data_IF_066181581464
#
_entry.id   IF_066181581464
#
_cell.length_a   1.000
_cell.length_b   1.000
_cell.length_c   1.000
_cell.angle_alpha   90.00
_cell.angle_beta   90.00
_cell.angle_gamma   90.00
#
_symmetry.space_group_name_H-M   'P 1'
#
loop_
_entity.id
_entity.type
_entity.pdbx_description
1 polymer ?
#
# COMPACT_ATOMS: atom_id res chain seq x y z
N UNK A 1 26.26 37.61 12.99
CA UNK A 1 27.63 37.77 12.38
C UNK A 1 28.48 36.19 12.55
N UNK A 2 28.17 35.17 12.33
CA UNK A 2 27.63 34.86 11.12
C UNK A 2 27.42 32.90 11.12
N UNK A 3 26.31 32.55 10.63
CA UNK A 3 25.92 31.51 10.67
C UNK A 3 26.85 30.20 9.57
N UNK A 4 26.95 29.20 10.22
CA UNK A 4 27.36 28.28 9.02
C UNK A 4 26.48 27.15 9.75
N UNK A 5 24.93 26.45 8.69
CA UNK A 5 25.03 25.68 9.21
C UNK A 5 25.17 24.07 8.04
N UNK A 6 25.48 23.49 8.69
CA UNK A 6 26.23 22.10 8.49
C UNK A 6 25.18 20.96 7.85
N UNK A 7 24.55 21.37 6.72
CA UNK A 7 23.86 20.12 5.88
C UNK A 7 25.10 18.99 5.25
N UNK A 8 24.50 17.77 5.93
CA UNK A 8 25.45 16.54 5.39
C UNK A 8 24.39 15.83 4.89
N UNK A 9 24.13 15.86 3.45
CA UNK A 9 23.68 14.70 2.59
C UNK A 9 23.87 13.45 3.04
N UNK A 10 23.43 12.67 3.20
CA UNK A 10 23.84 10.81 3.38
C UNK A 10 22.62 10.36 2.09
N UNK A 11 23.98 9.81 1.48
CA UNK A 11 23.51 9.46 -0.15
C UNK A 11 22.51 8.28 0.35
N UNK A 12 21.72 7.99 -0.07
CA UNK A 12 20.79 6.71 -0.92
C UNK A 12 21.72 6.04 -2.33
N UNK A 13 22.75 4.93 -2.01
CA UNK A 13 23.27 4.19 -2.70
C UNK A 13 21.95 3.38 -3.20
N UNK A 14 21.91 2.82 -4.59
CA UNK A 14 21.04 2.09 -5.00
C UNK A 14 21.93 1.27 -6.37
N UNK A 15 22.47 0.43 -5.80
CA UNK A 15 23.21 -0.80 -6.53
C UNK A 15 22.88 -1.91 -7.55
N UNK A 16 22.74 -1.06 -9.18
CA UNK A 16 22.79 -1.25 -9.63
C UNK A 16 23.33 -2.99 -10.46
N UNK A 17 22.47 -4.07 -10.54
CA UNK A 17 23.51 -5.07 -11.08
C UNK A 17 23.48 -5.09 -12.30
N UNK A 18 24.14 -5.45 -13.40
CA UNK A 18 24.47 -5.90 -14.74
C UNK A 18 24.20 -7.60 -14.90
N UNK A 19 23.37 -7.99 -15.70
CA UNK A 19 23.18 -8.98 -16.02
C UNK A 19 23.55 -9.08 -17.70
N UNK A 20 24.27 -10.29 -17.48
CA UNK A 20 25.38 -10.69 -18.55
C UNK A 20 24.56 -11.21 -20.18
N UNK A 21 24.84 -10.79 -20.78
CA UNK A 21 24.12 -11.43 -22.21
C UNK A 21 24.32 -12.83 -22.38
N UNK A 22 23.00 -13.37 -22.77
CA UNK A 22 22.86 -15.00 -23.39
C UNK A 22 22.01 -14.90 -24.55
N UNK A 23 22.45 -15.25 -25.75
CA UNK A 23 21.61 -15.70 -27.15
C UNK A 23 19.66 -15.79 -26.97
N UNK A 24 19.56 -14.86 -28.07
CA UNK A 24 18.90 -15.29 -29.15
C UNK A 24 17.26 -16.45 -28.83
N UNK A 25 15.78 -16.12 -28.52
CA UNK A 25 15.05 -16.23 -28.48
C UNK A 25 13.77 -15.44 -28.92
N UNK A 26 13.37 -14.77 -29.66
CA UNK A 26 12.29 -14.15 -29.14
C UNK A 26 11.19 -14.27 -28.13
N UNK A 27 11.09 -14.22 -26.83
CA UNK A 27 9.86 -14.19 -26.37
C UNK A 27 9.49 -12.89 -26.14
N UNK A 28 8.41 -12.59 -26.82
CA UNK A 28 7.18 -11.15 -26.78
C UNK A 28 7.21 -11.17 -24.67
N UNK A 29 8.26 -10.58 -23.79
CA UNK A 29 7.76 -10.10 -22.50
C UNK A 29 6.51 -9.27 -22.45
N UNK A 30 5.51 -9.77 -22.03
CA UNK A 30 4.66 -8.83 -21.96
C UNK A 30 5.22 -7.59 -20.55
N UNK A 31 4.63 -6.36 -20.71
CA UNK A 31 5.93 -5.43 -19.85
C UNK A 31 5.55 -6.14 -18.44
N UNK A 32 6.36 -6.36 -17.95
CA UNK A 32 6.41 -7.12 -16.13
C UNK A 32 5.98 -5.95 -15.05
N UNK A 33 4.43 -6.10 -14.44
CA UNK A 33 4.03 -5.35 -13.56
C UNK A 33 4.93 -5.24 -12.01
N UNK A 34 5.01 -3.97 -11.70
CA UNK A 34 6.16 -3.48 -10.93
C UNK A 34 5.46 -3.24 -9.73
N UNK A 35 5.40 -4.07 -8.76
CA UNK A 35 4.63 -3.86 -7.51
C UNK A 35 4.85 -3.69 -6.07
N UNK A 36 4.67 -2.32 -5.66
CA UNK A 36 5.35 -1.74 -4.53
C UNK A 36 5.05 -1.84 -3.25
N UNK A 37 5.35 -3.35 -2.38
CA UNK A 37 4.77 -3.07 -0.97
C UNK A 37 5.14 -2.67 0.04
N UNK A 38 5.01 -1.99 0.79
CA UNK A 38 4.77 -2.39 2.56
C UNK A 38 5.89 -1.50 3.30
N UNK A 39 5.42 -0.28 4.17
CA UNK A 39 5.65 0.41 5.42
C UNK A 39 5.36 0.04 6.66
N UNK A 40 6.74 0.13 7.27
CA UNK A 40 6.98 -1.15 8.92
C UNK A 40 5.47 -0.25 9.49
N UNK A 41 5.42 -1.57 10.88
CA UNK A 41 4.88 -0.82 11.76
C UNK A 41 6.00 -1.51 13.10
N UNK A 42 6.06 -0.91 14.55
CA UNK A 42 7.02 -1.01 15.52
C UNK A 42 7.25 -2.57 15.59
N UNK A 43 8.30 -2.86 16.32
CA UNK A 43 8.97 -4.31 16.80
C UNK A 43 8.39 -5.42 17.65
N UNK A 44 7.17 -4.75 18.36
CA UNK A 44 6.05 -5.76 19.12
C UNK A 44 5.27 -6.06 18.26
N UNK A 45 4.83 -5.98 17.86
CA UNK A 45 3.92 -7.05 16.99
C UNK A 45 4.49 -7.91 15.84
N UNK A 46 5.65 -7.90 15.80
CA UNK A 46 6.39 -9.05 15.42
C UNK A 46 6.02 -10.40 15.13
N UNK A 47 4.54 -11.17 14.48
CA UNK A 47 4.93 -12.21 14.47
C UNK A 47 4.71 -13.26 13.02
N UNK A 48 4.65 -12.07 11.80
CA UNK A 48 4.27 -12.15 10.41
C UNK A 48 5.90 -12.12 10.01
N UNK A 49 7.13 -12.92 10.00
CA UNK A 49 8.02 -12.52 9.36
C UNK A 49 8.02 -12.71 7.69
N UNK A 50 7.14 -12.15 7.15
CA UNK A 50 7.16 -12.42 5.43
C UNK A 50 8.71 -11.75 5.08
N UNK A 51 9.17 -12.79 5.08
CA UNK A 51 10.67 -13.00 3.58
C UNK A 51 9.82 -13.52 2.24
N UNK A 52 10.26 -12.01 1.53
CA UNK A 52 10.14 -12.52 -0.15
C UNK A 52 11.62 -11.95 -0.56
N UNK A 53 12.65 -13.23 -0.25
CA UNK A 53 13.82 -13.16 -1.06
C UNK A 53 13.11 -14.01 -2.11
N UNK A 54 14.21 -13.73 -2.87
CA UNK A 54 14.32 -14.70 -4.42
C UNK A 54 14.97 -15.76 -3.74
N UNK A 55 14.35 -16.87 -3.29
CA UNK A 55 14.50 -18.24 -3.55
C UNK A 55 14.77 -18.72 -4.40
N UNK A 56 15.86 -19.18 -5.47
CA UNK A 56 16.01 -20.16 -6.39
C UNK A 56 15.36 -21.55 -5.97
N UNK A 57 14.20 -22.06 -5.61
CA UNK A 57 13.78 -23.26 -5.78
C UNK A 57 14.63 -24.30 -4.83
N UNK A 58 14.30 -24.37 -3.73
CA UNK A 58 14.35 -25.69 -3.16
C UNK A 58 13.32 -25.82 -1.45
N UNK A 59 11.96 -25.82 -1.73
CA UNK A 59 11.38 -26.32 -0.65
C UNK A 59 10.30 -24.77 -0.16
N UNK A 60 9.28 -24.78 -0.77
CA UNK A 60 8.30 -23.85 0.45
C UNK A 60 8.64 -22.65 0.18
N UNK A 61 7.88 -21.65 -0.84
CA UNK A 61 7.78 -20.29 -0.29
C UNK A 61 6.54 -20.11 -1.11
N UNK A 62 5.04 -19.41 -0.09
CA UNK A 62 4.58 -18.98 -0.69
C UNK A 62 3.84 -17.46 -1.55
N UNK A 63 2.38 -18.02 -2.17
CA UNK A 63 1.97 -16.64 -2.95
C UNK A 63 2.06 -15.72 -4.16
N UNK A 64 2.81 -14.81 -4.32
CA UNK A 64 2.65 -13.96 -5.47
C UNK A 64 3.40 -14.60 -6.31
N UNK A 65 4.64 -15.06 -6.24
CA UNK A 65 6.18 -15.25 -7.14
C UNK A 65 5.05 -16.40 -7.86
N UNK A 66 4.44 -16.99 -7.48
CA UNK A 66 4.14 -18.64 -8.21
C UNK A 66 2.69 -18.31 -8.93
N UNK A 67 1.73 -17.04 -9.26
CA UNK A 67 0.71 -16.12 -9.42
C UNK A 67 0.83 -15.54 -10.69
N UNK A 68 2.01 -14.71 -10.67
CA UNK A 68 2.34 -13.68 -12.17
C UNK A 68 3.94 -13.80 -11.99
N UNK A 69 4.73 -13.37 -12.88
CA UNK A 69 6.10 -12.77 -12.97
C UNK A 69 6.51 -11.64 -12.56
N UNK A 70 6.40 -11.49 -11.67
CA UNK A 70 6.45 -9.81 -11.06
C UNK A 70 7.77 -9.56 -10.45
N UNK A 71 8.42 -7.67 -10.55
CA UNK A 71 9.11 -7.37 -9.74
C UNK A 71 8.44 -6.69 -8.48
N UNK A 72 8.87 -7.05 -7.19
CA UNK A 72 8.96 -6.41 -5.63
C UNK A 72 9.65 -5.67 -5.23
N UNK A 73 9.33 -4.54 -4.88
CA UNK A 73 10.01 -3.17 -4.43
C UNK A 73 9.54 -2.94 -3.42
N UNK A 74 9.92 -3.06 -2.01
CA UNK A 74 10.15 -3.10 -1.13
C UNK A 74 10.78 -2.08 -0.11
N UNK A 75 9.82 -0.31 0.41
CA UNK A 75 10.45 1.18 0.80
C UNK A 75 10.10 1.13 2.06
N UNK A 76 11.43 1.01 2.84
CA UNK A 76 12.09 0.74 4.12
C UNK A 76 11.92 2.52 4.51
N UNK A 77 11.33 3.21 5.37
CA UNK A 77 11.23 4.36 5.60
C UNK A 77 11.45 4.82 7.24
N UNK A 78 11.51 3.48 7.83
CA UNK A 78 11.07 3.41 9.46
C UNK A 78 12.01 4.53 10.18
N UNK A 79 13.22 4.98 9.69
CA UNK A 79 13.91 5.97 9.91
C UNK A 79 12.99 6.94 10.30
N UNK A 80 12.32 7.90 9.35
CA UNK A 80 10.86 8.78 9.08
C UNK A 80 9.51 8.24 9.81
N UNK A 81 9.87 7.57 10.01
CA UNK A 81 8.20 6.79 10.79
C UNK A 81 8.75 6.65 12.21
N UNK A 82 9.24 6.57 12.84
CA UNK A 82 10.26 6.68 14.07
C UNK A 82 9.07 7.35 14.84
N UNK A 83 8.55 6.53 16.19
CA UNK A 83 7.92 7.11 17.46
C UNK A 83 8.74 7.98 18.17
N UNK A 84 8.79 8.93 18.98
CA UNK A 84 7.21 9.06 19.88
C UNK A 84 6.33 10.20 18.82
N UNK A 85 7.31 10.78 17.62
CA UNK A 85 6.43 11.76 16.75
C UNK A 85 5.88 11.77 15.68
N UNK A 86 3.84 10.82 15.99
CA UNK A 86 3.32 10.97 14.76
C UNK A 86 3.49 11.98 13.86
N UNK A 87 2.70 12.90 14.53
CA UNK A 87 2.89 14.29 13.23
C UNK A 87 4.26 14.53 12.13
N UNK A 88 5.52 14.57 13.19
CA UNK A 88 6.54 14.45 11.80
C UNK A 88 7.03 13.37 11.01
N UNK A 89 6.30 12.12 11.36
CA UNK A 89 6.19 10.88 10.88
C UNK A 89 5.13 11.50 9.33
N UNK A 90 3.96 11.97 9.48
CA UNK A 90 2.95 12.27 8.81
C UNK A 90 3.52 13.37 7.90
N UNK A 91 4.17 14.54 8.59
CA UNK A 91 5.25 14.96 7.44
C UNK A 91 6.25 14.46 6.79
N UNK A 92 6.43 13.77 7.34
CA UNK A 92 7.60 12.59 6.39
C UNK A 92 6.94 12.96 5.42
N UNK A 93 5.79 11.91 5.18
CA UNK A 93 4.95 11.10 4.10
C UNK A 93 4.97 11.74 3.16
N UNK A 94 5.23 13.28 2.49
CA UNK A 94 5.69 13.90 1.66
C UNK A 94 7.08 14.16 1.00
N UNK A 95 7.82 14.10 1.96
CA UNK A 95 9.52 13.75 1.43
C UNK A 95 9.45 12.18 0.94
N UNK A 96 9.00 11.19 1.17
CA UNK A 96 9.20 9.69 0.99
C UNK A 96 8.36 9.68 -0.16
N UNK A 97 7.00 9.84 -0.23
CA UNK A 97 6.34 10.23 -1.37
C UNK A 97 7.03 10.34 -2.73
N UNK A 98 7.37 11.91 -2.78
CA UNK A 98 8.03 12.74 -3.77
C UNK A 98 9.59 11.57 -4.07
N UNK A 99 10.49 11.12 -3.12
CA UNK A 99 11.68 10.27 -3.49
C UNK A 99 10.77 8.85 -3.98
N UNK A 100 9.88 8.34 -3.55
CA UNK A 100 9.51 7.29 -4.41
C UNK A 100 9.36 7.77 -5.83
N UNK A 101 8.27 8.97 -6.50
CA UNK A 101 7.92 9.33 -7.19
C UNK A 101 9.14 9.57 -8.39
N UNK A 102 10.41 9.90 -7.95
CA UNK A 102 11.19 9.92 -8.51
C UNK A 102 11.91 8.89 -9.37
N UNK A 103 11.92 7.45 -8.02
CA UNK A 103 12.59 6.25 -8.30
C UNK A 103 11.56 5.67 -9.68
N UNK A 104 10.37 6.32 -9.42
CA UNK A 104 9.50 5.97 -10.81
C UNK A 104 9.61 5.92 -12.14
N UNK A 105 10.08 7.20 -11.76
CA UNK A 105 10.74 8.42 -13.27
C UNK A 105 11.58 7.65 -13.85
N UNK A 106 13.11 6.94 -12.82
CA UNK A 106 14.28 6.37 -12.95
C UNK A 106 13.93 5.63 -13.51
N UNK A 107 13.02 4.71 -13.57
CA UNK A 107 12.69 3.01 -13.82
C UNK A 107 11.94 3.22 -14.94
N UNK A 108 11.64 4.46 -15.11
CA UNK A 108 11.14 4.63 -16.61
C UNK A 108 12.14 4.63 -17.71
N UNK A 109 13.38 5.79 -17.30
CA UNK A 109 13.97 6.39 -18.20
C UNK A 109 15.34 5.26 -18.35
N UNK A 110 15.20 4.68 -17.28
CA UNK A 110 16.48 3.53 -17.40
C UNK A 110 16.20 2.06 -17.47
N UNK A 111 15.07 1.88 -17.24
CA UNK A 111 14.21 0.35 -16.94
C UNK A 111 13.59 -0.18 -17.75
N UNK A 112 13.01 0.60 -18.41
CA UNK A 112 11.94 0.92 -20.19
C UNK A 112 10.18 0.54 -18.85
N UNK A 113 10.15 0.93 -17.65
CA UNK A 113 9.00 0.24 -17.27
C UNK A 113 8.17 1.30 -17.27
N UNK A 114 7.02 1.45 -17.93
CA UNK A 114 5.81 2.00 -18.03
C UNK A 114 5.18 2.42 -16.90
N UNK A 115 4.78 3.44 -16.62
CA UNK A 115 3.78 4.23 -15.23
C UNK A 115 2.56 3.40 -15.80
N UNK A 116 1.76 3.03 -16.20
CA UNK A 116 0.43 2.33 -16.09
C UNK A 116 1.13 0.97 -15.70
N UNK A 117 2.07 0.09 -15.49
CA UNK A 117 2.10 -1.24 -15.11
C UNK A 117 2.65 -1.08 -13.75
N UNK A 118 2.84 0.25 -12.91
CA UNK A 118 3.23 0.03 -11.94
C UNK A 118 1.73 -0.09 -10.85
N UNK A 119 2.08 -0.85 -9.89
CA UNK A 119 1.08 -1.08 -8.82
C UNK A 119 1.43 -0.58 -7.31
N UNK A 120 1.20 0.28 -6.97
CA UNK A 120 1.57 0.86 -5.45
C UNK A 120 0.72 0.34 -4.53
N UNK A 121 0.71 -0.25 -3.52
CA UNK A 121 0.34 -0.68 -2.17
C UNK A 121 1.17 -0.24 -1.35
N UNK A 122 0.20 0.90 -0.42
CA UNK A 122 0.30 1.52 1.29
C UNK A 122 -0.80 0.76 2.02
N UNK A 123 0.25 0.70 3.13
CA UNK A 123 -0.84 0.98 4.79
C UNK A 123 -0.33 1.60 5.15
N UNK A 124 -1.84 2.00 6.16
CA UNK A 124 -1.78 3.36 7.14
C UNK A 124 -1.63 4.44 6.85
N UNK A 125 0.17 5.22 7.13
CA UNK A 125 0.68 6.70 6.62
C UNK A 125 1.41 6.09 5.33
N UNK A 126 2.01 4.72 5.10
CA UNK A 126 1.98 4.45 3.42
C UNK A 126 0.94 4.59 2.56
N UNK A 127 -0.04 4.53 2.57
CA UNK A 127 -1.16 4.94 1.70
C UNK A 127 -1.32 6.02 1.09
N UNK A 128 -1.08 7.62 1.76
CA UNK A 128 -0.81 8.23 1.49
C UNK A 128 0.56 8.59 1.09
N UNK A 129 1.64 8.28 1.38
CA UNK A 129 3.17 8.13 0.70
C UNK A 129 2.51 7.90 -0.43
N UNK A 130 1.63 6.35 -1.03
CA UNK A 130 1.85 6.10 -2.68
C UNK A 130 0.75 6.86 -3.34
N UNK A 131 0.26 7.97 -2.57
CA UNK A 131 -1.08 8.80 -3.17
C UNK A 131 -0.06 10.00 -3.30
N UNK A 132 1.10 10.53 -2.78
CA UNK A 132 2.00 11.47 -3.16
C UNK A 132 2.84 10.65 -4.24
N UNK A 133 3.66 9.67 -4.22
CA UNK A 133 4.40 9.17 -5.22
C UNK A 133 3.36 9.25 -6.22
N UNK A 134 2.41 8.63 -6.69
CA UNK A 134 1.42 9.26 -8.05
C UNK A 134 0.90 10.07 -7.99
N UNK A 135 1.23 11.30 -7.10
CA UNK A 135 1.14 13.18 -7.17
C UNK A 135 2.04 13.40 -8.05
N UNK A 136 3.69 13.08 -7.35
CA UNK A 136 4.84 13.41 -7.88
C UNK A 136 5.12 12.96 -9.33
N UNK A 137 4.93 11.41 -9.16
CA UNK A 137 5.04 10.96 -10.92
C UNK A 137 4.54 11.65 -11.90
N UNK A 138 2.99 12.25 -11.81
CA UNK A 138 2.10 12.97 -12.63
C UNK A 138 2.54 14.11 -12.96
N UNK A 139 3.64 14.95 -11.85
CA UNK A 139 3.92 16.29 -11.70
C UNK A 139 5.48 16.23 -12.64
N UNK A 140 6.09 14.94 -12.32
CA UNK A 140 7.18 15.12 -13.22
C UNK A 140 7.28 14.67 -14.77
N UNK A 141 5.93 13.92 -15.12
CA UNK A 141 5.90 12.80 -16.38
C UNK A 141 4.76 13.31 -17.19
N UNK A 142 3.19 13.89 -16.64
CA UNK A 142 2.36 13.83 -16.91
C UNK A 142 1.74 12.58 -17.18
N UNK A 143 1.83 11.35 -16.62
CA UNK A 143 1.13 10.30 -17.05
C UNK A 143 1.17 9.70 -15.56
N UNK A 144 0.14 9.34 -15.19
CA UNK A 144 -0.42 8.64 -14.03
C UNK A 144 -0.37 6.88 -14.15
N UNK A 145 0.69 6.97 -12.64
CA UNK A 145 0.75 5.30 -11.96
C UNK A 145 -0.99 4.17 -12.86
N UNK A 146 -0.26 2.88 -12.52
CA UNK A 146 -1.50 2.39 -13.10
C UNK A 146 -2.18 2.14 -11.80
N UNK A 147 -2.25 1.47 -10.57
CA UNK A 147 -3.02 1.38 -9.66
C UNK A 147 -2.15 1.92 -8.79
N UNK A 148 -2.89 3.07 -7.17
CA UNK A 148 -2.48 2.56 -6.00
C UNK A 148 -4.15 1.90 -5.46
N UNK A 149 -3.20 0.70 -4.23
CA UNK A 149 -4.25 0.68 -2.98
C UNK A 149 -3.59 0.95 -2.07
N UNK A 150 -4.94 1.61 -1.36
CA UNK A 150 -4.62 1.71 0.40
C UNK A 150 -5.24 0.85 0.79
N UNK A 151 -4.46 0.32 1.52
CA UNK A 151 -4.74 -0.44 2.46
C UNK A 151 -4.96 -0.07 4.35
N UNK A 152 -6.06 0.04 4.86
CA UNK A 152 -6.71 0.99 5.87
C UNK A 152 -5.85 2.36 6.22
N UNK A 153 -6.37 3.85 4.92
CA UNK A 153 -5.05 4.45 5.24
C UNK A 153 -5.43 5.28 6.42
N UNK A 154 -4.66 5.88 6.71
CA UNK A 154 -4.43 6.61 8.38
C UNK A 154 -5.25 7.73 8.82
N UNK A 155 -6.26 7.91 9.20
CA UNK A 155 -7.15 8.85 9.51
C UNK A 155 -6.41 10.26 10.09
N UNK A 156 -6.15 10.22 11.41
CA UNK A 156 -5.56 11.68 11.98
C UNK A 156 -4.24 12.07 10.62
N UNK A 157 -4.81 13.30 11.25
CA UNK A 157 -4.04 14.29 10.29
C UNK A 157 -3.88 14.69 8.77
N UNK A 158 -5.12 13.53 8.50
CA UNK A 158 -5.79 13.19 6.97
C UNK A 158 -6.59 13.32 6.64
N UNK A 159 -7.84 13.08 7.21
CA UNK A 159 -9.52 12.66 7.00
C UNK A 159 -9.97 14.20 6.98
N UNK A 160 -9.84 15.39 7.84
CA UNK A 160 -9.97 16.79 7.31
C UNK A 160 -9.75 17.62 6.26
N UNK A 161 -8.32 17.00 5.84
CA UNK A 161 -7.65 17.29 4.84
C UNK A 161 -8.26 17.59 3.23
N UNK A 162 -7.68 18.19 2.68
CA UNK A 162 -7.69 18.18 0.88
C UNK A 162 -7.29 17.38 0.04
N UNK A 163 -7.82 17.07 -0.93
CA UNK A 163 -7.38 15.61 -1.69
C UNK A 163 -5.63 15.88 -2.21
N UNK A 164 -5.06 17.31 -1.91
CA UNK A 164 -4.18 17.53 -2.27
C UNK A 164 -2.78 16.87 -1.04
N UNK A 165 -3.23 16.45 -0.14
CA UNK A 165 -2.60 16.85 1.56
C UNK A 165 -2.88 14.80 1.81
N UNK A 166 -3.63 14.18 1.12
CA UNK A 166 -3.75 12.68 1.09
C UNK A 166 -4.04 11.51 0.64
N UNK A 167 -4.01 10.44 0.47
CA UNK A 167 -4.24 9.57 -0.94
C UNK A 167 -5.83 10.28 -1.50
N UNK A 168 -6.15 9.97 -2.78
CA UNK A 168 -7.38 10.01 -3.27
C UNK A 168 -7.45 9.81 -4.82
N UNK A 169 -8.58 9.50 -4.99
CA UNK A 169 -8.86 8.70 -6.62
C UNK A 169 -7.98 9.49 -8.00
N UNK A 170 -8.07 10.78 -7.35
CA UNK A 170 -6.83 11.19 -8.63
C UNK A 170 -5.51 11.25 -8.66
N UNK A 171 -5.19 10.14 -7.69
CA UNK A 171 -3.39 9.97 -8.13
C UNK A 171 -2.77 9.04 -8.76
N UNK A 172 -3.98 8.21 -9.32
CA UNK A 172 -3.84 7.12 -10.62
C UNK A 172 -4.71 7.02 -11.45
N UNK A 173 -4.16 6.15 -12.54
CA UNK A 173 -5.60 5.48 -13.06
C UNK A 173 -6.86 5.01 -12.28
N UNK A 174 -6.26 3.80 -11.50
CA UNK A 174 -7.10 3.44 -10.67
C UNK A 174 -6.39 3.32 -9.42
N UNK A 175 -7.25 4.08 -8.26
CA UNK A 175 -7.25 3.85 -6.75
C UNK A 175 -8.62 2.70 -6.24
N UNK A 176 -7.91 1.69 -5.10
CA UNK A 176 -9.08 0.97 -5.08
C UNK A 176 -8.49 1.28 -3.13
N UNK A 177 -9.48 1.04 -1.98
CA UNK A 177 -9.31 1.55 -0.71
C UNK A 177 -10.22 0.05 0.07
N UNK A 178 -9.25 -0.43 0.99
CA UNK A 178 -10.02 -1.53 1.94
C UNK A 178 -9.78 -0.48 3.75
N UNK A 179 -10.40 0.00 4.40
CA UNK A 179 -11.03 0.76 4.96
C UNK A 179 -11.33 -1.00 6.21
N UNK A 180 -10.88 -1.14 7.50
CA UNK A 180 -10.78 -2.01 7.92
C UNK A 180 -10.87 -1.72 9.83
N UNK A 181 -10.47 -0.03 9.76
CA UNK A 181 -10.72 0.83 11.15
C UNK A 181 -10.77 1.63 10.83
N UNK A 182 -11.82 2.32 10.46
CA UNK A 182 -12.75 3.63 10.09
C UNK A 182 -13.60 3.57 11.67
N UNK A 183 -13.33 3.21 12.61
CA UNK A 183 -13.96 4.07 13.44
C UNK A 183 -13.90 5.72 13.77
N UNK A 184 -14.48 5.85 14.69
CA UNK A 184 -14.40 7.59 14.87
C UNK A 184 -13.39 8.01 15.87
N UNK A 185 -11.98 8.69 15.38
CA UNK A 185 -11.19 9.26 16.68
C UNK A 185 -11.53 9.53 17.83
N UNK A 186 -12.71 9.54 17.96
CA UNK A 186 -12.68 9.31 19.36
C UNK A 186 -13.20 7.85 20.34
N UNK A 187 -13.47 7.00 19.20
CA UNK A 187 -13.62 5.41 19.78
C UNK A 187 -12.55 4.97 18.63
N UNK A 188 -11.37 5.28 18.53
CA UNK A 188 -9.55 5.26 18.68
C UNK A 188 -9.46 4.60 17.48
N UNK A 189 -10.42 4.48 16.62
CA UNK A 189 -10.13 3.90 14.89
C UNK A 189 -8.78 4.77 14.54
N UNK A 190 -7.77 4.11 13.97
CA UNK A 190 -6.91 4.32 13.34
C UNK A 190 -6.99 5.30 11.53
N UNK A 191 -7.91 4.26 10.89
CA UNK A 191 -8.34 4.73 9.55
C UNK A 191 -9.15 5.71 9.52
N UNK A 192 -9.01 5.92 7.90
CA UNK A 192 -9.81 6.96 7.38
C UNK A 192 -11.33 6.78 7.26
N UNK A 193 -12.26 7.48 7.46
CA UNK A 193 -13.58 6.92 7.60
C UNK A 193 -14.41 7.36 5.89
N UNK A 194 -13.74 8.35 5.06
CA UNK A 194 -14.08 9.10 4.18
C UNK A 194 -13.87 8.39 2.88
N UNK A 195 -14.63 7.60 1.72
CA UNK A 195 -14.41 7.06 0.71
C UNK A 195 -12.98 8.06 -0.10
N UNK A 196 -12.39 7.71 -0.32
CA UNK A 196 -11.06 8.50 -1.09
C UNK A 196 -10.73 7.82 -2.06
N UNK A 197 -10.83 6.30 -2.62
CA UNK A 197 -10.76 5.47 -3.77
C UNK A 197 -11.51 5.96 -4.98
N UNK A 198 -11.79 5.30 -5.79
CA UNK A 198 -12.31 5.09 -7.26
C UNK A 198 -13.38 4.17 -6.68
N UNK A 199 -13.24 3.13 -5.82
CA UNK A 199 -13.69 2.41 -5.09
C UNK A 199 -13.21 1.92 -3.85
N UNK A 200 -14.22 1.54 -2.76
CA UNK A 200 -13.54 1.99 -1.27
C UNK A 200 -14.47 0.61 -1.16
N UNK A 201 -13.73 -0.01 -0.10
CA UNK A 201 -14.36 -1.44 0.62
C UNK A 201 -14.28 -1.48 1.79
N UNK A 202 -15.07 -1.68 2.72
CA UNK A 202 -15.88 -1.51 4.21
C UNK A 202 -16.20 -3.00 5.00
N UNK A 203 -15.07 -4.02 4.69
CA UNK A 203 -15.36 -5.41 5.06
C UNK A 203 -16.02 -5.06 6.66
N UNK A 204 -17.02 -6.17 7.34
CA UNK A 204 -17.83 -5.83 8.19
C UNK A 204 -18.46 -4.71 8.50
N UNK A 205 -18.33 -3.72 7.84
CA UNK A 205 -18.88 -2.44 8.14
C UNK A 205 -17.43 -1.23 8.50
N UNK A 206 -16.30 -1.64 7.97
CA UNK A 206 -15.22 -1.07 7.96
C UNK A 206 -14.54 -0.66 9.24
N UNK A 207 -15.40 -0.95 10.58
CA UNK A 207 -14.84 -0.33 11.93
C UNK A 207 -14.10 -1.57 12.77
N UNK A 208 -14.64 -2.39 12.93
CA UNK A 208 -14.32 -3.34 13.98
C UNK A 208 -14.45 -4.96 13.33
N UNK A 209 -13.39 -5.40 13.13
CA UNK A 209 -12.76 -6.62 12.23
C UNK A 209 -13.27 -8.22 13.42
N UNK A 210 -13.88 -9.21 13.08
CA UNK A 210 -14.13 -10.20 13.52
C UNK A 210 -12.92 -11.08 14.14
N UNK A 211 -12.95 -10.97 15.33
CA UNK A 211 -11.80 -12.21 15.65
C UNK A 211 -10.93 -10.87 16.65
N UNK A 212 -10.74 -9.79 15.91
CA UNK A 212 -9.84 -8.69 17.13
C UNK A 212 -10.52 -8.65 18.41
N UNK A 213 -9.67 -8.29 19.31
CA UNK A 213 -10.45 -7.92 20.85
C UNK A 213 -10.89 -6.37 20.79
N UNK A 214 -11.75 -6.30 21.85
CA UNK A 214 -12.39 -4.68 22.00
C UNK A 214 -10.69 -3.89 22.40
N UNK A 215 -11.26 -2.82 21.81
CA UNK A 215 -9.93 -1.75 21.82
C UNK A 215 -9.96 -1.57 23.22
N UNK A 216 -8.48 -1.64 24.28
CA UNK A 216 -8.45 -1.37 24.96
C UNK A 216 -6.99 -0.42 25.11
N UNK A 217 -7.41 0.60 25.55
CA UNK A 217 -6.14 2.25 25.54
C UNK A 217 -4.56 1.56 26.48
N UNK A 218 -4.98 -0.02 27.03
CA UNK A 218 -3.73 -0.08 27.86
C UNK A 218 -2.80 -1.64 27.35
N UNK A 219 -3.13 -1.84 25.88
CA UNK A 219 -2.88 -2.23 24.88
C UNK A 219 -2.63 -2.34 23.68
N UNK A 220 -1.72 -1.61 23.15
CA UNK A 220 -1.24 -1.08 22.01
C UNK A 220 -1.45 -2.18 20.87
N UNK A 221 -1.17 -3.62 20.88
CA UNK A 221 -1.44 -4.62 20.34
C UNK A 221 -2.90 -5.06 20.04
N UNK A 222 -4.54 -4.67 21.27
CA UNK A 222 -5.39 -5.09 21.10
C UNK A 222 -6.05 -3.97 19.90
N UNK A 223 -5.79 -2.63 19.83
CA UNK A 223 -5.78 -1.58 19.44
C UNK A 223 -5.77 -1.55 17.93
N UNK A 224 -4.43 -2.05 17.65
CA UNK A 224 -4.04 -2.29 16.54
C UNK A 224 -4.63 -3.26 15.58
N UNK A 225 -5.10 -4.62 16.36
CA UNK A 225 -5.69 -5.54 15.27
C UNK A 225 -6.80 -5.58 14.26
N UNK A 226 -7.87 -4.32 14.23
CA UNK A 226 -8.65 -3.80 13.42
C UNK A 226 -7.42 -3.29 11.90
N UNK A 227 -6.86 -2.63 12.61
CA UNK A 227 -5.83 -1.93 11.61
C UNK A 227 -4.99 -2.64 10.72
N UNK A 228 -4.68 -3.53 11.07
CA UNK A 228 -3.50 -4.27 10.23
C UNK A 228 -4.51 -5.39 10.03
N UNK A 229 -5.59 -5.92 9.88
CA UNK A 229 -6.75 -6.83 9.34
C UNK A 229 -5.90 -7.10 8.04
N UNK A 230 -6.35 -5.49 7.56
CA UNK A 230 -6.52 -5.26 6.21
C UNK A 230 -5.13 -5.93 5.11
N UNK A 231 -4.27 -6.44 5.70
CA UNK A 231 -2.76 -6.83 5.33
C UNK A 231 -3.02 -8.25 4.81
N UNK A 232 -3.75 -9.19 5.57
CA UNK A 232 -4.22 -10.53 5.69
C UNK A 232 -5.43 -10.24 4.77
N UNK A 233 -6.28 -9.67 4.72
CA UNK A 233 -7.48 -9.29 3.73
C UNK A 233 -6.54 -9.38 2.10
N UNK A 234 -6.13 -8.60 1.96
CA UNK A 234 -4.98 -8.02 0.66
C UNK A 234 -4.42 -9.42 0.55
N UNK A 235 -3.49 -10.23 1.45
CA UNK A 235 -2.87 -10.86 1.04
C UNK A 235 -3.19 -12.80 0.63
N UNK A 236 -4.45 -12.84 1.60
CA UNK A 236 -5.33 -13.76 1.30
C UNK A 236 -6.08 -13.83 -0.15
N UNK A 237 -6.57 -12.37 -0.58
CA UNK A 237 -7.02 -12.26 -1.99
C UNK A 237 -6.28 -12.41 -3.18
N UNK A 238 -5.11 -12.47 -2.93
CA UNK A 238 -4.03 -12.90 -3.93
C UNK A 238 -4.53 -14.15 -4.72
N UNK A 239 -4.60 -14.99 -3.39
CA UNK A 239 -4.70 -16.73 -3.99
C UNK A 239 -5.93 -17.94 -3.22
N UNK A 240 -6.28 -17.25 -1.75
CA UNK A 240 -6.93 -17.73 -1.35
C UNK A 240 -8.55 -17.92 -1.05
N UNK A 241 -8.75 -16.34 -1.06
CA UNK A 241 -10.09 -16.26 -0.84
C UNK A 241 -10.67 -14.69 -1.95
N UNK A 242 -11.66 -14.93 -2.64
CA UNK A 242 -12.54 -14.16 -2.95
C UNK A 242 -13.49 -13.73 -2.59
N UNK A 243 -13.34 -12.49 -2.41
CA UNK A 243 -14.49 -10.85 -1.41
C UNK A 243 -15.10 -10.32 -2.32
N UNK A 244 -16.67 -11.12 -2.73
CA UNK A 244 -17.24 -10.70 -3.43
C UNK A 244 -18.63 -9.84 -3.35
N UNK A 245 -18.47 -8.93 -2.43
CA UNK A 245 -19.53 -8.12 -2.02
C UNK A 245 -21.01 -8.14 -3.18
N UNK A 246 -21.82 -8.10 -3.23
CA UNK A 246 -23.15 -7.36 -3.95
C UNK A 246 -22.80 -5.72 -4.05
N UNK A 247 -23.21 -4.81 -4.98
CA UNK A 247 -23.06 -3.40 -5.32
C UNK A 247 -24.51 -3.30 -5.53
N UNK A 248 -24.84 -1.81 -5.39
CA UNK A 248 -26.51 -1.79 -5.49
C UNK A 248 -27.16 -2.01 -6.42
N UNK A 249 -25.91 -2.08 -7.90
CA UNK A 249 -26.80 -2.72 -9.31
C UNK A 249 -26.43 -4.19 -9.69
N UNK A 250 -26.31 -5.03 -8.53
CA UNK A 250 -26.26 -6.27 -8.58
C UNK A 250 -24.34 -6.74 -9.46
N UNK A 251 -23.89 -5.03 -9.80
CA UNK A 251 -22.55 -4.83 -9.89
C UNK A 251 -21.31 -6.05 -8.76
N UNK A 252 -20.88 -6.56 -9.12
CA UNK A 252 -19.94 -7.55 -7.86
C UNK A 252 -18.47 -6.55 -8.57
N UNK A 253 -18.01 -6.16 -6.79
CA UNK A 253 -16.49 -6.07 -7.48
C UNK A 253 -15.60 -6.60 -6.15
N UNK A 254 -14.64 -7.65 -6.64
CA UNK A 254 -13.94 -8.23 -5.80
C UNK A 254 -12.98 -7.31 -5.27
N UNK A 255 -12.68 -7.13 -3.63
CA UNK A 255 -12.26 -6.59 -2.85
C UNK A 255 -10.94 -7.48 -2.94
N UNK A 256 -10.07 -6.29 -3.13
CA UNK A 256 -7.94 -7.43 -2.83
C UNK A 256 -7.27 -7.25 -3.96
N UNK A 257 -6.86 -7.64 -4.50
CA UNK A 257 -5.53 -7.96 -5.44
C UNK A 257 -6.28 -7.95 -6.80
N UNK A 258 -7.42 -8.79 -6.98
CA UNK A 258 -8.34 -9.18 -8.28
C UNK A 258 -9.30 -7.96 -8.89
N UNK A 259 -9.27 -6.47 -7.77
CA UNK A 259 -10.19 -5.52 -7.80
C UNK A 259 -9.99 -5.19 -9.10
N UNK A 260 -11.51 -5.05 -10.39
CA UNK A 260 -11.19 -5.16 -11.71
C UNK A 260 -11.19 -3.06 -11.74
N UNK A 261 -10.60 -2.72 -12.33
CA UNK A 261 -10.36 -1.24 -12.31
C UNK A 261 -10.97 -0.02 -13.12
N UNK A 262 -12.31 -1.10 -13.29
CA UNK A 262 -14.24 -0.05 -13.33
C UNK A 262 -14.61 -0.43 -12.18
N UNK A 263 -14.28 -0.69 -11.55
CA UNK A 263 -15.39 -0.46 -10.18
C UNK A 263 -14.83 0.77 -9.79
N UNK A 264 -16.34 1.17 -8.54
CA UNK A 264 -16.68 2.53 -8.45
C UNK A 264 -17.99 2.67 -7.44
N UNK A 265 -17.55 3.09 -6.68
CA UNK A 265 -18.49 3.51 -4.95
C UNK A 265 -17.79 2.51 -4.25
N UNK A 266 -18.50 2.46 -2.93
CA UNK A 266 -18.77 1.85 -1.73
C UNK A 266 -19.07 0.30 -1.67
N UNK A 267 -18.75 -0.48 -1.21
CA UNK A 267 -18.75 -1.84 -1.33
C UNK A 267 -18.68 -2.66 0.31
N UNK A 268 -19.45 -3.26 0.30
CA UNK A 268 -19.46 -3.64 2.33
C UNK A 268 -19.48 -5.55 2.07
N UNK A 269 -18.13 -5.79 2.04
CA UNK A 269 -17.98 -7.14 2.17
C UNK A 269 -17.71 -7.81 3.15
N UNK A 270 -18.39 -9.20 3.82
CA UNK A 270 -18.52 -10.17 4.68
C UNK A 270 -17.51 -10.72 5.07
N UNK A 271 -16.45 -10.83 5.99
CA UNK A 271 -15.27 -11.54 6.19
C UNK A 271 -15.47 -12.31 7.38
N UNK A 272 -14.84 -13.35 7.56
CA UNK A 272 -14.91 -14.62 8.87
C UNK A 272 -14.07 -14.52 10.12
N UNK A 273 -13.92 -14.30 11.21
CA UNK A 273 -12.88 -14.01 12.52
C UNK A 273 -11.45 -14.89 12.83
N UNK A 274 -11.47 -15.85 11.68
CA UNK A 274 -9.98 -16.77 11.26
C UNK A 274 -9.80 -16.99 10.41
N UNK A 275 -8.45 -17.19 10.09
CA UNK A 275 -7.68 -17.74 8.86
C UNK A 275 -8.47 -18.70 7.99
N UNK A 276 -8.90 -18.54 6.77
CA UNK A 276 -8.14 -17.27 5.39
C UNK A 276 -9.29 -16.19 5.58
N UNK A 277 -10.10 -16.01 6.48
CA UNK A 277 -11.02 -14.93 6.50
C UNK A 277 -11.83 -14.96 5.32
N UNK A 278 -12.15 -15.62 4.34
CA UNK A 278 -13.40 -15.91 3.37
C UNK A 278 -14.00 -17.38 4.36
#
# INVERSE_FOLDING_TARGET
MDSHVNHTEEDMEATCVRGGATDGKSARTEPNKIIVFHVRIPHSLQKAKILYRREKSTGGSLGLARIEDLNVILVDWQKGAKAPNYYQAVANTRTVGAMIGRLLEDLKAHAGAEFETFHLVGHSLGSHIMGYAGKEAYRLTNVKVGRITGLDPAGPAFESYSHYVRLDALDANFVDVIHTDAESLISTGFGIRCSIGHVDFYPNGGQHQPGCPEETLDDFSTVTCSHIRVLDFFTNSISKCRYDPPGDNGKVCTMGYHTDSTCRGDFYPMTTATQPFC
#
